data_IF_850807483353
#
_entry.id   IF_850807483353
#
_cell.length_a   1.000
_cell.length_b   1.000
_cell.length_c   1.000
_cell.angle_alpha   90.00
_cell.angle_beta   90.00
_cell.angle_gamma   90.00
#
_symmetry.space_group_name_H-M   'P 1'
#
loop_
_entity.id
_entity.type
_entity.pdbx_description
1 polymer ?
#
# COMPACT_ATOMS: atom_id res chain seq x y z
N UNK A 1 -40.87 -2.71 -37.89
CA UNK A 1 -39.83 -3.43 -36.87
C UNK A 1 -38.77 -2.75 -36.08
N UNK A 2 -38.98 -2.14 -35.33
CA UNK A 2 -37.79 -1.42 -34.57
C UNK A 2 -37.01 -1.92 -33.93
N UNK A 3 -35.54 -2.27 -34.30
CA UNK A 3 -34.65 -3.14 -33.98
C UNK A 3 -34.37 -2.48 -32.42
N UNK A 4 -33.92 -3.07 -31.42
CA UNK A 4 -33.57 -2.19 -30.25
C UNK A 4 -31.97 -1.26 -30.36
N UNK A 5 -31.45 -0.60 -29.75
CA UNK A 5 -30.80 0.43 -29.76
C UNK A 5 -29.53 -0.54 -29.31
N UNK A 6 -28.27 -0.70 -29.79
CA UNK A 6 -27.62 -1.21 -28.99
C UNK A 6 -27.39 -1.06 -27.32
N UNK A 7 -27.07 -1.26 -26.20
CA UNK A 7 -26.65 -1.32 -25.02
C UNK A 7 -25.72 -0.68 -24.80
N UNK A 8 -25.04 -0.01 -24.11
CA UNK A 8 -23.54 0.78 -24.50
C UNK A 8 -23.31 -0.49 -23.81
N UNK A 9 -21.82 -0.99 -24.21
CA UNK A 9 -20.76 -1.08 -23.86
C UNK A 9 -20.31 -1.15 -22.52
N UNK A 10 -20.78 -2.36 -21.49
CA UNK A 10 -20.20 -2.63 -20.10
C UNK A 10 -18.77 -2.42 -20.46
N UNK A 11 -17.79 -1.61 -20.40
CA UNK A 11 -16.27 -1.86 -20.23
C UNK A 11 -16.28 -2.74 -19.25
N UNK A 12 -14.62 -2.90 -18.85
CA UNK A 12 -14.21 -3.69 -18.32
C UNK A 12 -14.06 -3.60 -16.04
N UNK A 13 -14.63 -2.67 -16.11
CA UNK A 13 -14.92 -2.46 -14.40
C UNK A 13 -15.61 -3.85 -14.04
N UNK A 14 -15.17 -4.56 -13.91
CA UNK A 14 -15.04 -5.99 -13.16
C UNK A 14 -15.43 -5.60 -11.61
N UNK A 15 -17.08 -5.99 -11.48
CA UNK A 15 -16.99 -6.36 -10.24
C UNK A 15 -15.80 -7.28 -9.25
N UNK A 16 -15.87 -6.78 -8.58
CA UNK A 16 -14.62 -7.19 -7.46
C UNK A 16 -15.19 -8.72 -6.95
N UNK A 17 -14.67 -10.42 -7.48
CA UNK A 17 -14.64 -11.17 -6.54
C UNK A 17 -15.21 -11.41 -5.08
N UNK A 18 -16.54 -12.00 -4.65
CA UNK A 18 -16.75 -11.91 -2.81
C UNK A 18 -15.48 -12.75 -2.61
N UNK A 19 -14.86 -13.13 -2.99
CA UNK A 19 -13.97 -13.75 -2.15
C UNK A 19 -12.34 -12.58 -1.97
N UNK A 20 -11.79 -11.56 -3.16
CA UNK A 20 -11.04 -10.76 -3.04
C UNK A 20 -11.77 -9.63 -1.64
N UNK A 21 -13.06 -9.32 -1.89
CA UNK A 21 -13.69 -8.57 -1.08
C UNK A 21 -13.47 -9.13 0.32
N UNK A 22 -13.45 -10.12 1.11
CA UNK A 22 -13.42 -10.53 1.73
C UNK A 22 -11.67 -10.31 2.48
N UNK A 23 -11.22 -10.89 1.70
CA UNK A 23 -9.98 -10.90 1.65
C UNK A 23 -9.15 -9.12 1.93
N UNK A 24 -9.70 -8.49 1.33
CA UNK A 24 -9.37 -6.88 1.66
C UNK A 24 -10.30 -6.18 2.81
N UNK A 25 -11.33 -6.94 3.29
CA UNK A 25 -11.58 -6.21 4.88
C UNK A 25 -10.95 -6.94 5.87
N UNK A 26 -10.44 -8.10 5.69
CA UNK A 26 -9.24 -8.18 7.14
C UNK A 26 -8.34 -6.90 7.24
N UNK A 27 -7.39 -7.05 6.10
CA UNK A 27 -6.42 -6.08 6.82
C UNK A 27 -6.81 -4.64 6.82
N UNK A 28 -8.24 -4.35 6.13
CA UNK A 28 -8.71 -2.85 6.58
C UNK A 28 -9.46 -2.87 8.04
N UNK A 29 -9.63 -3.99 8.52
CA UNK A 29 -10.60 -4.12 9.87
C UNK A 29 -9.20 -4.34 10.92
N UNK A 30 -8.14 -4.97 10.70
CA UNK A 30 -6.57 -4.62 11.02
C UNK A 30 -6.50 -3.07 11.45
N UNK A 31 -5.84 -2.56 10.20
CA UNK A 31 -6.01 -0.96 10.28
C UNK A 31 -6.49 -0.06 11.29
N UNK A 32 -7.90 -0.61 11.07
CA UNK A 32 -8.64 0.38 11.97
C UNK A 32 -8.43 -0.23 13.55
N UNK A 33 -8.54 -1.34 13.62
CA UNK A 33 -8.14 -1.52 15.15
C UNK A 33 -6.84 -1.41 15.83
N UNK A 34 -5.69 -1.30 14.92
CA UNK A 34 -4.17 -0.82 15.39
C UNK A 34 -4.68 0.63 15.83
N UNK A 35 -5.56 1.17 14.39
CA UNK A 35 -5.33 2.74 14.66
C UNK A 35 -6.22 3.36 15.82
N UNK A 36 -7.02 2.48 16.12
CA UNK A 36 -7.85 2.72 17.59
C UNK A 36 -6.83 2.22 18.10
N UNK A 37 -6.00 1.38 18.72
CA UNK A 37 -5.06 1.52 20.03
C UNK A 37 -4.61 2.19 20.06
N UNK A 38 -3.57 2.33 19.00
CA UNK A 38 -2.48 3.28 18.53
C UNK A 38 -2.66 4.87 18.62
N UNK A 39 -4.09 5.35 18.78
CA UNK A 39 -4.84 6.62 19.10
C UNK A 39 -5.02 6.74 20.39
N UNK A 40 -5.52 5.80 21.19
CA UNK A 40 -5.35 5.62 22.77
C UNK A 40 -4.06 6.07 23.44
N UNK A 41 -2.94 4.97 23.13
CA UNK A 41 -2.20 5.20 23.50
C UNK A 41 -1.15 6.24 23.45
N UNK A 42 -1.22 6.97 22.19
CA UNK A 42 -0.64 8.20 22.06
C UNK A 42 -1.69 9.12 22.99
N UNK A 43 -2.57 9.16 23.23
CA UNK A 43 -3.53 9.92 23.93
C UNK A 43 -3.15 9.80 25.39
N UNK A 44 -2.82 8.91 26.11
CA UNK A 44 -2.39 8.39 26.90
C UNK A 44 -0.50 9.05 27.33
N UNK A 45 -0.03 8.85 26.12
CA UNK A 45 2.08 9.59 26.03
C UNK A 45 1.54 11.19 25.85
N UNK A 46 0.31 12.03 25.40
CA UNK A 46 0.35 13.07 25.41
C UNK A 46 0.69 13.83 23.88
N UNK A 47 0.81 12.61 22.92
CA UNK A 47 1.70 12.29 21.80
C UNK A 47 0.27 12.90 20.32
N UNK A 48 -0.28 13.91 20.77
CA UNK A 48 -1.32 14.57 20.14
C UNK A 48 -1.76 14.65 18.70
N UNK A 49 -0.31 15.00 18.29
CA UNK A 49 0.08 14.82 16.63
C UNK A 49 -0.25 13.73 16.20
N UNK A 50 0.39 12.57 16.58
CA UNK A 50 -0.02 11.04 16.29
C UNK A 50 -1.53 10.32 16.63
N UNK A 51 -2.56 11.12 17.15
CA UNK A 51 -3.68 11.09 17.47
C UNK A 51 -4.18 11.69 16.14
N UNK A 52 -4.36 12.67 16.00
CA UNK A 52 -4.16 13.31 14.77
C UNK A 52 -4.23 12.58 13.32
N UNK A 53 -3.38 12.45 12.94
CA UNK A 53 -2.87 11.66 12.14
C UNK A 53 -3.30 9.94 12.08
N UNK A 54 -3.61 9.02 13.05
CA UNK A 54 -4.16 8.02 13.54
C UNK A 54 -5.87 8.14 13.11
N UNK A 55 -6.28 8.95 13.54
CA UNK A 55 -7.89 9.62 13.20
C UNK A 55 -7.99 10.18 11.35
N UNK A 56 -6.76 10.93 10.57
CA UNK A 56 -6.62 10.29 9.10
C UNK A 56 -7.03 8.88 8.49
N UNK A 57 -6.11 8.06 9.01
CA UNK A 57 -6.04 6.78 8.79
C UNK A 57 -6.91 6.03 8.98
N UNK A 58 -7.43 5.96 9.71
CA UNK A 58 -8.77 5.55 10.69
C UNK A 58 -9.89 5.92 9.52
N UNK A 59 -10.42 7.37 9.02
CA UNK A 59 -11.47 7.69 8.36
C UNK A 59 -10.89 7.56 6.93
N UNK A 60 -9.64 7.34 6.53
CA UNK A 60 -9.80 7.03 5.32
C UNK A 60 -10.16 5.17 4.71
N UNK A 61 -9.54 4.45 5.71
CA UNK A 61 -10.15 2.95 6.22
C UNK A 61 -11.50 2.93 6.21
N UNK A 62 -12.42 3.60 6.84
CA UNK A 62 -13.79 3.30 6.81
C UNK A 62 -14.46 3.98 5.51
N UNK A 63 -13.77 5.03 4.78
CA UNK A 63 -14.12 4.86 3.53
C UNK A 63 -13.94 3.82 2.62
N UNK A 64 -12.89 3.17 2.82
CA UNK A 64 -12.82 2.11 1.50
C UNK A 64 -13.39 1.04 2.00
N UNK A 65 -13.83 0.21 3.14
CA UNK A 65 -14.89 -0.12 3.74
C UNK A 65 -16.11 -0.12 3.33
N UNK A 66 -16.79 1.27 3.31
CA UNK A 66 -17.74 1.25 3.01
C UNK A 66 -18.01 1.25 1.27
N UNK A 67 -17.06 2.03 0.63
CA UNK A 67 -17.15 1.68 -0.80
C UNK A 67 -17.37 -0.03 -1.32
N UNK A 68 -16.14 -0.85 -0.20
CA UNK A 68 -16.23 -2.36 -0.82
C UNK A 68 -17.82 -2.54 -0.04
N UNK A 69 -18.72 -2.49 0.55
CA UNK A 69 -19.85 -2.76 0.95
C UNK A 69 -21.01 -2.51 0.42
N UNK A 70 -20.74 -1.49 -0.32
CA UNK A 70 -21.59 -1.20 -0.83
C UNK A 70 -22.42 -1.21 -2.54
N UNK A 71 -20.89 -1.87 -2.64
CA UNK A 71 -21.30 -2.16 -4.55
C UNK A 71 -21.08 -0.82 -5.32
N UNK A 72 -20.40 -0.16 -4.37
CA UNK A 72 -20.47 1.42 -5.28
C UNK A 72 -19.57 1.16 -6.02
N UNK A 73 -19.13 1.84 -7.13
CA UNK A 73 -18.59 1.60 -8.29
C UNK A 73 -17.10 2.94 -7.43
N UNK A 74 -16.25 2.24 -7.84
CA UNK A 74 -15.29 3.18 -7.27
C UNK A 74 -15.05 4.70 -7.86
N UNK A 75 -14.86 5.92 -7.06
CA UNK A 75 -14.77 7.26 -7.61
C UNK A 75 -13.76 7.01 -8.70
N UNK A 76 -13.85 7.61 -9.61
CA UNK A 76 -12.36 7.73 -10.85
C UNK A 76 -11.25 8.27 -10.01
N UNK A 77 -10.01 8.16 -10.17
CA UNK A 77 -8.98 8.50 -9.30
C UNK A 77 -8.62 10.41 -9.23
N UNK A 78 -9.39 11.23 -10.13
CA UNK A 78 -9.96 11.90 -9.96
C UNK A 78 -10.57 12.73 -8.37
N UNK A 79 -9.10 12.66 -7.44
CA UNK A 79 -9.84 13.07 -6.06
C UNK A 79 -8.83 12.53 -4.57
N UNK A 80 -7.96 11.49 -5.43
CA UNK A 80 -6.61 10.74 -4.80
C UNK A 80 -5.30 11.29 -4.64
N UNK A 81 -5.65 12.72 -5.80
CA UNK A 81 -4.16 13.66 -5.91
C UNK A 81 -4.02 14.48 -4.64
N UNK A 82 -4.43 14.60 -3.54
CA UNK A 82 -3.76 14.91 -2.25
C UNK A 82 -2.34 14.99 -2.62
N UNK A 83 -1.77 16.41 -2.95
CA UNK A 83 -0.45 16.57 -2.52
C UNK A 83 0.31 15.97 -1.87
N UNK A 84 0.72 14.64 -2.39
CA UNK A 84 1.91 13.78 -1.37
C UNK A 84 2.69 15.21 -0.91
N UNK A 85 2.55 15.80 0.26
CA UNK A 85 3.32 17.18 1.04
C UNK A 85 4.86 16.19 1.04
N UNK A 86 6.09 16.20 -0.02
CA UNK A 86 7.12 15.14 0.69
C UNK A 86 7.51 15.34 2.29
N UNK A 87 7.09 14.14 2.40
CA UNK A 87 8.02 13.79 3.83
C UNK A 87 9.24 14.27 3.67
N UNK A 88 9.52 14.76 5.03
CA UNK A 88 10.95 15.65 4.71
C UNK A 88 11.96 14.66 4.53
N UNK A 89 12.83 14.95 3.30
CA UNK A 89 13.84 13.83 2.70
C UNK A 89 14.91 13.43 4.37
N UNK A 90 14.77 12.14 4.91
CA UNK A 90 15.44 11.92 5.63
C UNK A 90 17.01 12.19 5.23
N UNK A 91 17.85 12.97 6.29
CA UNK A 91 19.38 13.24 6.40
C UNK A 91 19.49 12.33 5.16
N UNK A 92 20.74 12.38 4.30
CA UNK A 92 20.75 12.10 2.83
C UNK A 92 22.29 10.83 4.15
N UNK A 93 22.33 9.97 4.19
CA UNK A 93 23.31 8.99 4.89
C UNK A 93 24.09 9.29 3.82
N UNK A 94 25.43 9.51 3.39
CA UNK A 94 26.18 9.18 2.42
C UNK A 94 26.89 8.15 2.72
N UNK A 95 26.21 6.77 2.09
CA UNK A 95 26.73 5.63 1.83
C UNK A 95 27.67 5.43 1.40
N UNK A 96 28.80 4.69 1.53
CA UNK A 96 30.13 4.09 0.91
C UNK A 96 29.38 2.83 0.42
N UNK A 97 29.79 2.52 -1.01
CA UNK A 97 29.17 1.17 -1.66
C UNK A 97 28.81 0.67 -0.81
N UNK A 98 27.72 -0.26 0.02
CA UNK A 98 26.87 -1.46 0.49
C UNK A 98 26.96 -2.53 -0.36
N UNK A 99 26.86 -3.75 0.50
CA UNK A 99 26.18 -4.56 -0.22
C UNK A 99 24.80 -5.09 -0.06
N UNK A 100 23.73 -4.80 -0.41
CA UNK A 100 22.32 -4.74 -0.21
C UNK A 100 21.28 -6.31 -0.49
N UNK A 101 20.73 -7.15 0.28
CA UNK A 101 20.21 -8.35 -0.17
C UNK A 101 18.95 -8.04 -0.10
N UNK A 102 17.86 -7.96 -1.14
CA UNK A 102 16.90 -7.68 -1.70
C UNK A 102 15.76 -9.28 -2.02
N UNK A 103 14.85 -9.51 -0.95
CA UNK A 103 13.78 -10.45 -0.40
C UNK A 103 12.95 -9.79 -0.97
N UNK A 104 12.70 -10.60 -2.41
CA UNK A 104 11.00 -10.38 -3.13
C UNK A 104 10.60 -11.79 -3.76
N UNK A 105 9.37 -12.22 -3.65
CA UNK A 105 9.23 -13.48 -4.56
C UNK A 105 8.76 -13.19 -5.47
N UNK A 106 8.42 -11.49 -5.98
CA UNK A 106 8.02 -11.12 -7.66
C UNK A 106 9.59 -10.77 -8.11
N UNK A 107 9.70 -11.23 -9.00
CA UNK A 107 10.75 -11.19 -10.33
C UNK A 107 11.06 -9.94 -10.51
N UNK A 108 9.84 -9.07 -11.22
CA UNK A 108 9.66 -7.56 -11.24
C UNK A 108 10.02 -6.54 -10.40
N UNK A 109 9.71 -6.88 -9.10
CA UNK A 109 10.13 -5.94 -7.98
C UNK A 109 11.64 -6.00 -7.55
N UNK A 110 12.01 -7.39 -7.63
CA UNK A 110 13.72 -7.43 -7.51
C UNK A 110 14.33 -6.68 -8.72
N UNK A 111 14.15 -7.18 -9.74
CA UNK A 111 14.53 -6.91 -10.92
C UNK A 111 14.82 -4.43 -11.06
N UNK A 112 13.59 -4.26 -10.46
CA UNK A 112 13.03 -2.97 -10.55
C UNK A 112 14.02 -2.28 -9.13
N UNK A 113 13.86 -2.99 -8.62
CA UNK A 113 15.20 -2.27 -7.01
C UNK A 113 16.53 -2.59 -7.26
N UNK A 114 16.87 -3.66 -7.89
CA UNK A 114 18.21 -3.77 -8.49
C UNK A 114 18.83 -2.40 -9.40
N UNK A 115 18.08 -2.86 -10.46
CA UNK A 115 19.00 -1.22 -10.99
C UNK A 115 18.64 -0.33 -10.37
N UNK A 116 17.60 0.46 -9.64
CA UNK A 116 18.17 1.22 -8.16
C UNK A 116 18.81 1.43 -7.59
N UNK A 117 19.38 0.16 -6.79
CA UNK A 117 20.57 0.36 -6.04
C UNK A 117 22.10 0.32 -6.48
N UNK A 118 21.84 -0.60 -7.91
CA UNK A 118 23.36 -0.74 -9.00
C UNK A 118 23.59 0.62 -9.12
N UNK A 119 22.55 1.58 -9.79
CA UNK A 119 22.37 2.82 -10.02
C UNK A 119 23.02 3.82 -9.14
N UNK A 120 22.62 3.61 -7.55
CA UNK A 120 23.63 4.14 -6.74
C UNK A 120 24.51 3.75 -5.77
N UNK A 121 25.48 2.79 -6.99
CA UNK A 121 26.27 2.61 -6.87
C UNK A 121 26.64 1.12 -5.74
N UNK A 122 25.66 1.07 -4.75
CA UNK A 122 25.44 -0.32 -3.86
C UNK A 122 25.48 -1.96 -5.14
N UNK A 123 26.33 -2.77 -4.31
CA UNK A 123 26.07 -4.13 -4.77
C UNK A 123 24.96 -4.86 -4.39
N UNK A 124 24.27 -5.48 -5.46
CA UNK A 124 23.08 -6.32 -5.25
C UNK A 124 22.63 -7.73 -4.60
N UNK A 125 22.51 -8.74 -3.73
CA UNK A 125 21.92 -9.82 -3.28
C UNK A 125 20.78 -10.26 -3.40
N UNK A 126 20.50 -11.03 -3.83
CA UNK A 126 18.61 -11.58 -3.81
C UNK A 126 18.20 -12.57 -2.98
N UNK A 127 16.93 -12.84 -2.81
CA UNK A 127 16.54 -14.08 -1.89
C UNK A 127 14.63 -13.79 -2.42
N UNK A 128 14.56 -15.11 -2.98
CA UNK A 128 12.74 -15.33 -3.34
C UNK A 128 11.72 -15.49 -2.14
N UNK A 129 12.68 -15.40 -1.15
CA UNK A 129 11.57 -16.17 0.22
C UNK A 129 12.61 -15.91 1.35
N UNK A 130 12.10 -15.88 3.17
CA UNK A 130 12.58 -15.50 3.64
C UNK A 130 13.53 -16.76 4.29
N UNK A 131 13.54 -17.75 4.64
CA UNK A 131 14.62 -18.67 4.30
C UNK A 131 16.54 -18.48 3.53
N UNK A 132 15.93 -18.14 2.01
CA UNK A 132 17.19 -18.44 1.28
C UNK A 132 17.78 -16.79 1.83
N UNK A 133 17.08 -15.55 2.04
CA UNK A 133 17.43 -14.56 2.60
C UNK A 133 18.05 -14.78 3.98
N UNK A 134 17.85 -15.61 5.12
CA UNK A 134 18.56 -15.97 6.34
C UNK A 134 19.82 -16.52 5.88
N UNK A 135 19.61 -17.33 4.90
CA UNK A 135 20.82 -18.39 4.31
C UNK A 135 21.94 -17.62 3.70
N UNK A 136 21.58 -16.43 3.08
CA UNK A 136 22.57 -15.06 2.50
C UNK A 136 23.06 -14.36 3.50
N UNK A 137 22.18 -14.34 4.57
CA UNK A 137 22.83 -13.12 5.69
C UNK A 137 23.76 -13.87 6.71
N UNK A 138 24.29 -14.98 6.65
CA UNK A 138 25.08 -15.77 7.44
C UNK A 138 26.19 -15.63 6.75
#
# INVERSE_FOLDING_TARGET
>A
MNEPRPQPDEGPYTQLSPEYLHDLRTPLNHILGYSDMLAEQAEVEGHGNYVEDLQKIRTAARKLLALLNNGAPMPPAEGLHQEIQPIAKPPAIETDQALILVVDDIKMNRDVLAQRLERMGHVVAFAENGRQAMDAAR
#
